data_IF_611534882776
#
_entry.id   IF_611534882776
#
_cell.length_a   1.000
_cell.length_b   1.000
_cell.length_c   1.000
_cell.angle_alpha   90.00
_cell.angle_beta   90.00
_cell.angle_gamma   90.00
#
_symmetry.space_group_name_H-M   'P 1'
#
loop_
_entity.id
_entity.type
_entity.pdbx_description
1 polymer ?
#
# COMPACT_ATOMS: atom_id res chain seq x y z
N UNK A 1 -81.96 -23.03 25.67
CA UNK A 1 -80.56 -23.90 25.81
C UNK A 1 -79.75 -24.51 25.03
N UNK A 2 -79.28 -23.22 24.51
CA UNK A 2 -78.20 -23.73 22.35
C UNK A 2 -76.51 -23.42 23.61
N UNK A 3 -75.68 -24.16 23.39
CA UNK A 3 -74.39 -24.46 23.65
C UNK A 3 -73.43 -23.99 22.22
N UNK A 4 -72.71 -22.53 22.76
CA UNK A 4 -72.37 -21.98 22.05
C UNK A 4 -70.46 -22.88 21.80
N UNK A 5 -70.29 -23.55 21.18
CA UNK A 5 -68.65 -24.03 20.88
C UNK A 5 -67.69 -22.79 19.91
N UNK A 6 -66.80 -22.28 21.64
CA UNK A 6 -65.79 -21.39 21.07
C UNK A 6 -64.78 -22.01 20.79
N UNK A 7 -64.96 -21.80 19.14
CA UNK A 7 -63.09 -22.06 18.56
C UNK A 7 -62.22 -20.88 18.84
N UNK A 8 -61.09 -21.47 19.65
CA UNK A 8 -60.34 -20.82 19.75
C UNK A 8 -58.76 -20.71 18.74
N UNK A 9 -58.86 -20.09 17.70
CA UNK A 9 -58.15 -19.43 16.59
C UNK A 9 -56.74 -19.52 17.65
N UNK A 10 -56.04 -20.11 17.65
CA UNK A 10 -54.70 -20.25 18.05
C UNK A 10 -53.99 -18.97 16.33
N UNK A 11 -53.72 -18.57 16.96
CA UNK A 11 -52.85 -17.57 15.75
C UNK A 11 -51.32 -17.42 15.57
N UNK A 12 -50.57 -18.62 15.31
CA UNK A 12 -49.25 -18.95 15.14
C UNK A 12 -48.30 -17.87 14.68
N UNK A 13 -48.26 -17.12 14.95
CA UNK A 13 -47.32 -15.60 14.29
C UNK A 13 -45.77 -16.47 13.79
N UNK A 14 -45.71 -16.97 12.73
CA UNK A 14 -44.54 -17.40 12.14
C UNK A 14 -44.13 -15.99 11.62
N UNK A 15 -43.36 -15.53 13.05
CA UNK A 15 -42.33 -14.38 12.18
C UNK A 15 -40.98 -15.52 11.40
N UNK A 16 -40.88 -15.12 10.29
CA UNK A 16 -39.61 -15.71 9.28
C UNK A 16 -38.91 -14.41 9.85
N UNK A 17 -38.05 -14.54 11.07
CA UNK A 17 -36.85 -14.06 10.87
C UNK A 17 -36.31 -14.06 9.80
N UNK A 18 -35.69 -12.17 9.18
CA UNK A 18 -34.78 -12.95 7.65
C UNK A 18 -33.60 -13.55 8.50
N UNK A 19 -32.93 -15.10 8.11
CA UNK A 19 -31.77 -15.19 8.55
C UNK A 19 -30.87 -14.29 8.02
N UNK A 20 -30.03 -13.56 8.59
CA UNK A 20 -28.54 -12.51 8.52
C UNK A 20 -28.23 -14.14 7.39
N UNK A 21 -27.99 -13.99 5.77
CA UNK A 21 -27.22 -14.83 5.24
C UNK A 21 -26.06 -14.49 5.46
N UNK A 22 -25.15 -14.51 6.17
CA UNK A 22 -23.62 -14.56 6.00
C UNK A 22 -23.18 -15.09 4.95
N UNK A 23 -22.75 -13.88 3.97
CA UNK A 23 -22.25 -14.56 2.67
C UNK A 23 -21.63 -15.45 2.70
N UNK A 24 -22.10 -16.83 2.04
CA UNK A 24 -21.19 -18.42 2.75
C UNK A 24 -19.98 -17.81 1.50
N UNK A 25 -19.84 -17.64 0.52
CA UNK A 25 -18.71 -17.65 -0.18
C UNK A 25 -18.19 -15.30 -0.17
N UNK A 26 -17.24 -15.50 0.06
CA UNK A 26 -16.89 -14.14 -0.44
C UNK A 26 -15.20 -13.99 -1.49
N UNK A 27 -15.56 -13.36 -2.12
CA UNK A 27 -14.10 -13.56 -3.12
C UNK A 27 -12.86 -12.76 -2.81
N UNK A 28 -11.91 -13.15 -3.54
CA UNK A 28 -10.58 -11.97 -2.66
C UNK A 28 -11.06 -10.92 -2.55
N UNK A 29 -10.20 -10.35 -1.99
CA UNK A 29 -10.31 -8.38 -2.09
C UNK A 29 -8.95 -8.36 -1.38
N UNK A 30 -8.21 -6.48 -1.98
CA UNK A 30 -7.07 -6.52 -1.58
C UNK A 30 -7.05 -6.17 -0.22
N UNK A 31 -5.83 -5.98 0.20
CA UNK A 31 -5.86 -6.04 2.01
C UNK A 31 -6.20 -4.40 2.03
N UNK A 32 -6.34 -3.46 1.62
CA UNK A 32 -6.36 -2.29 1.21
C UNK A 32 -7.93 -1.67 1.14
N UNK A 33 -8.58 -0.95 1.90
CA UNK A 33 -10.08 -0.36 1.58
C UNK A 33 -9.82 0.79 0.10
N UNK A 34 -11.33 0.65 -0.19
CA UNK A 34 -11.48 1.24 -1.71
C UNK A 34 -10.92 2.24 -1.44
N UNK A 35 -10.44 3.26 -0.48
CA UNK A 35 -9.76 4.69 -0.66
C UNK A 35 -8.43 4.53 -0.87
N UNK A 36 -7.62 3.61 0.17
CA UNK A 36 -6.64 3.29 0.12
C UNK A 36 -6.30 2.92 -1.79
N UNK A 37 -6.77 1.74 -2.11
CA UNK A 37 -6.76 1.43 -3.61
C UNK A 37 -6.72 2.32 -4.62
N UNK A 38 -7.58 3.28 -4.76
CA UNK A 38 -7.30 4.53 -5.24
C UNK A 38 -6.49 5.32 -5.16
N UNK A 39 -6.11 5.74 -3.57
CA UNK A 39 -4.47 6.94 -4.05
C UNK A 39 -3.60 5.69 -4.12
N UNK A 40 -3.07 4.21 -3.99
CA UNK A 40 -2.22 3.32 -4.71
C UNK A 40 -2.29 3.34 -6.03
N UNK A 41 -3.61 3.55 -6.95
CA UNK A 41 -3.30 3.58 -8.15
C UNK A 41 -3.21 4.85 -8.73
N UNK A 42 -3.40 6.37 -7.77
CA UNK A 42 -2.85 6.81 -7.97
C UNK A 42 -1.41 7.45 -7.81
N UNK A 43 -0.58 7.12 -6.96
CA UNK A 43 0.72 6.91 -6.81
C UNK A 43 1.90 5.80 -7.82
N UNK A 44 1.29 4.78 -8.43
CA UNK A 44 1.38 3.61 -8.48
C UNK A 44 1.80 3.43 -10.15
N UNK A 45 -0.04 3.84 -10.43
CA UNK A 45 -0.26 3.76 -11.86
C UNK A 45 0.81 4.28 -13.15
N UNK A 46 1.26 3.76 -13.63
CA UNK A 46 2.52 4.42 -14.63
C UNK A 46 1.97 3.79 -16.12
N UNK A 47 2.43 5.47 -16.90
CA UNK A 47 1.57 4.93 -18.35
C UNK A 47 3.06 4.99 -18.76
N UNK A 48 3.21 3.45 -20.52
CA UNK A 48 4.23 3.21 -21.39
C UNK A 48 4.41 4.39 -21.65
N UNK A 49 5.52 4.65 -21.79
CA UNK A 49 5.88 6.24 -22.98
C UNK A 49 5.58 5.75 -24.73
N UNK A 50 5.79 4.50 -25.44
CA UNK A 50 5.19 4.02 -26.17
C UNK A 50 3.77 3.67 -26.50
N UNK A 51 2.95 3.55 -25.76
CA UNK A 51 1.45 3.65 -25.27
C UNK A 51 0.80 5.09 -25.89
N UNK A 52 1.29 6.03 -24.49
CA UNK A 52 1.08 7.24 -24.88
C UNK A 52 1.42 7.75 -26.32
N UNK A 53 2.39 7.38 -26.84
CA UNK A 53 3.29 7.54 -28.41
C UNK A 53 1.97 7.43 -29.06
N UNK A 54 1.36 6.63 -29.31
CA UNK A 54 0.30 5.66 -30.22
C UNK A 54 -1.20 6.05 -29.43
N UNK A 55 -0.63 6.44 -28.35
CA UNK A 55 -2.76 7.22 -27.28
C UNK A 55 -3.59 5.75 -27.29
N UNK A 56 -2.68 4.75 -27.20
CA UNK A 56 -3.49 3.69 -26.88
C UNK A 56 -4.21 3.73 -25.37
N UNK A 57 -5.34 3.34 -25.32
CA UNK A 57 -5.75 3.50 -23.93
C UNK A 57 -7.41 2.03 -24.13
N UNK A 58 -7.72 1.88 -23.09
CA UNK A 58 -8.35 0.60 -22.15
C UNK A 58 -8.55 0.03 -21.36
N UNK A 59 -9.17 -1.05 -20.81
CA UNK A 59 -9.18 -1.72 -19.96
C UNK A 59 -8.74 -3.02 -19.84
N UNK A 60 -7.24 -3.62 -18.85
CA UNK A 60 -6.49 -4.50 -18.42
C UNK A 60 -7.69 -5.41 -17.72
N UNK A 61 -8.24 -6.73 -18.33
CA UNK A 61 -8.76 -7.55 -17.06
C UNK A 61 -8.01 -8.71 -17.16
N UNK A 62 -7.44 -8.97 -15.39
CA UNK A 62 -6.33 -9.48 -14.95
C UNK A 62 -6.85 -10.59 -14.15
N UNK A 63 -7.15 -12.11 -14.49
CA UNK A 63 -7.65 -13.10 -14.34
C UNK A 63 -6.73 -13.65 -12.70
N UNK A 64 -6.99 -14.15 -11.96
CA UNK A 64 -6.14 -14.23 -10.77
C UNK A 64 -6.71 -15.22 -10.18
N UNK A 65 -5.31 -16.41 -9.29
CA UNK A 65 -5.72 -17.12 -8.02
C UNK A 65 -5.17 -16.52 -6.81
N UNK A 66 -6.29 -16.90 -6.08
CA UNK A 66 -5.49 -16.48 -4.55
C UNK A 66 -5.65 -17.50 -3.64
N UNK A 67 -4.02 -17.76 -3.10
CA UNK A 67 -4.22 -18.94 -1.79
C UNK A 67 -4.93 -18.82 -0.84
N UNK A 68 -4.83 -19.37 0.32
CA UNK A 68 -5.38 -19.57 1.54
C UNK A 68 -4.59 -18.62 2.23
N UNK A 69 -3.83 -18.17 1.98
CA UNK A 69 -2.84 -17.15 2.80
C UNK A 69 -2.58 -15.64 1.91
N UNK A 70 -3.61 -15.45 1.12
CA UNK A 70 -3.48 -14.06 0.70
C UNK A 70 -2.40 -13.91 -0.81
N UNK A 71 -1.77 -15.12 -0.73
CA UNK A 71 -0.70 -14.82 -1.52
C UNK A 71 -1.17 -15.61 -3.74
N UNK A 72 -0.93 -14.63 -4.45
CA UNK A 72 -1.37 -14.81 -6.14
C UNK A 72 -0.31 -16.11 -6.56
N UNK A 73 -1.37 -17.20 -6.69
CA UNK A 73 -0.58 -18.45 -7.40
C UNK A 73 -0.55 -18.29 -8.85
N UNK A 74 -1.93 -17.71 -9.57
CA UNK A 74 -1.66 -17.94 -10.56
C UNK A 74 -2.02 -16.41 -10.97
N UNK A 75 -1.50 -15.71 -12.35
CA UNK A 75 -2.35 -14.86 -13.26
C UNK A 75 -2.29 -15.28 -14.57
N UNK A 76 -3.08 -14.46 -15.49
CA UNK A 76 -3.11 -14.14 -16.77
C UNK A 76 -4.23 -12.86 -17.22
N UNK A 77 -4.29 -12.55 -18.73
CA UNK A 77 -4.29 -11.26 -18.72
C UNK A 77 -6.33 -11.89 -19.64
N UNK A 78 -7.31 -11.27 -18.78
CA UNK A 78 -8.29 -11.96 -19.79
C UNK A 78 -8.77 -11.18 -20.65
N UNK A 79 -8.24 -9.81 -20.52
CA UNK A 79 -8.61 -8.97 -21.80
C UNK A 79 -7.40 -7.93 -21.81
N UNK A 80 -6.84 -7.71 -22.96
CA UNK A 80 -5.50 -7.09 -23.29
C UNK A 80 -5.86 -5.76 -23.83
N UNK A 81 -4.82 -5.15 -23.78
CA UNK A 81 -4.97 -4.10 -24.71
C UNK A 81 -3.82 -3.58 -25.48
N UNK A 82 -2.85 -3.67 -25.49
CA UNK A 82 -1.46 -3.62 -25.98
C UNK A 82 -0.27 -4.50 -24.57
N UNK A 83 0.46 -4.42 -25.50
CA UNK A 83 1.93 -5.56 -24.66
C UNK A 83 2.52 -4.56 -23.39
N UNK A 84 2.65 -3.75 -23.85
CA UNK A 84 3.39 -2.59 -22.71
C UNK A 84 2.09 -2.12 -21.48
N UNK A 85 1.28 -1.55 -22.02
CA UNK A 85 0.06 -1.35 -20.89
C UNK A 85 -0.38 -2.42 -20.31
N UNK A 86 -0.34 -4.24 -20.59
CA UNK A 86 -0.60 -5.47 -19.95
C UNK A 86 0.88 -5.31 -19.07
N UNK A 87 1.72 -5.58 -19.62
CA UNK A 87 3.45 -5.32 -18.14
C UNK A 87 3.58 -4.63 -17.39
N UNK A 88 2.82 -3.35 -17.41
CA UNK A 88 2.46 -2.32 -16.85
C UNK A 88 1.52 -2.54 -15.47
N UNK A 89 0.06 -3.22 -16.50
CA UNK A 89 -1.00 -3.48 -15.28
C UNK A 89 -0.44 -5.04 -14.75
N UNK A 90 0.27 -5.88 -14.93
CA UNK A 90 0.62 -7.01 -14.59
C UNK A 90 1.41 -6.43 -13.59
N UNK A 91 2.65 -5.75 -13.81
CA UNK A 91 3.53 -5.33 -12.77
C UNK A 91 2.28 -4.15 -11.60
N UNK A 92 1.77 -3.17 -12.14
CA UNK A 92 0.56 -3.24 -10.95
C UNK A 92 0.15 -3.87 -9.83
N UNK A 93 -0.44 -4.95 -10.72
CA UNK A 93 -1.69 -5.73 -10.16
C UNK A 93 -0.37 -6.66 -8.43
N UNK A 94 0.49 -6.63 -9.22
CA UNK A 94 1.53 -7.59 -7.88
C UNK A 94 1.86 -6.92 -6.39
N UNK A 95 1.80 -5.70 -6.80
CA UNK A 95 2.17 -4.80 -6.02
C UNK A 95 0.79 -4.64 -4.37
N UNK A 96 -0.61 -5.23 -5.07
CA UNK A 96 -1.39 -5.30 -4.05
C UNK A 96 -1.57 -6.31 -3.57
N UNK A 97 -1.59 -6.02 -2.25
CA UNK A 97 -2.19 -7.61 -0.96
C UNK A 97 -3.17 -7.67 -1.03
N UNK A 98 -3.39 -8.93 -1.07
CA UNK A 98 -4.80 -9.67 -1.03
C UNK A 98 -5.03 -10.16 0.46
N UNK A 99 -6.61 -10.07 0.76
CA UNK A 99 -7.13 -11.27 1.50
C UNK A 99 -7.62 -12.39 0.73
N UNK A 100 -7.01 -13.34 1.54
CA UNK A 100 -7.91 -14.68 0.47
C UNK A 100 -9.56 -14.22 0.42
N UNK A 101 -10.05 -15.32 -0.15
CA UNK A 101 -11.42 -15.95 -0.78
C UNK A 101 -11.72 -16.45 1.22
N UNK A 102 -13.23 -16.32 0.98
CA UNK A 102 -13.24 -16.61 2.71
C UNK A 102 -14.97 -17.45 2.03
N UNK A 103 -14.87 -18.75 2.71
CA UNK A 103 -16.17 -19.50 2.74
C UNK A 103 -16.57 -19.78 3.87
N UNK A 104 -18.10 -19.56 4.39
CA UNK A 104 -18.08 -19.11 6.20
C UNK A 104 -17.15 -18.80 6.85
N UNK A 105 -16.07 -17.38 6.65
CA UNK A 105 -15.46 -16.92 6.93
C UNK A 105 -14.37 -17.50 7.79
N UNK A 106 -13.78 -18.75 6.65
CA UNK A 106 -12.10 -19.39 6.92
C UNK A 106 -12.02 -19.16 5.39
N UNK A 107 -10.33 -18.53 5.28
CA UNK A 107 -9.81 -18.58 3.93
C UNK A 107 -9.83 -20.13 3.70
N UNK A 108 -10.20 -19.62 2.04
CA UNK A 108 -9.83 -20.71 1.28
C UNK A 108 -9.02 -20.12 0.08
N UNK A 109 -8.75 -21.55 -0.98
CA UNK A 109 -8.14 -20.73 -2.36
C UNK A 109 -9.11 -20.63 -3.17
N UNK A 110 -8.98 -19.44 -3.67
CA UNK A 110 -9.75 -19.77 -5.23
C UNK A 110 -9.07 -19.47 -6.30
N UNK A 111 -9.65 -19.97 -7.69
CA UNK A 111 -8.93 -20.45 -8.23
C UNK A 111 -9.20 -19.56 -9.46
N UNK A 112 -8.47 -19.27 -10.68
CA UNK A 112 -8.87 -17.97 -11.47
C UNK A 112 -9.86 -18.08 -11.95
N UNK A 113 -10.66 -17.36 -12.02
CA UNK A 113 -11.78 -17.56 -12.66
C UNK A 113 -12.12 -16.39 -13.93
N UNK A 114 -12.55 -17.34 -14.93
CA UNK A 114 -12.66 -16.44 -16.27
C UNK A 114 -13.78 -15.23 -16.43
N UNK A 115 -14.54 -15.43 -15.43
CA UNK A 115 -15.54 -14.66 -15.46
C UNK A 115 -15.68 -13.39 -14.18
N UNK A 116 -14.25 -13.20 -13.59
CA UNK A 116 -13.85 -12.27 -12.73
C UNK A 116 -12.83 -11.85 -12.52
N UNK A 117 -12.22 -11.25 -13.57
CA UNK A 117 -10.99 -10.76 -13.37
C UNK A 117 -10.57 -8.80 -12.58
N UNK A 118 -10.19 -9.16 -12.36
CA UNK A 118 -9.41 -7.33 -11.69
C UNK A 118 -9.37 -6.59 -12.65
N UNK A 119 -10.19 -5.49 -13.03
CA UNK A 119 -9.91 -4.12 -14.11
C UNK A 119 -8.97 -3.40 -13.69
N UNK A 120 -8.00 -2.73 -14.76
CA UNK A 120 -7.13 -1.93 -14.53
C UNK A 120 -6.97 -0.80 -15.94
N UNK A 121 -7.79 0.25 -15.17
CA UNK A 121 -8.21 0.78 -16.02
C UNK A 121 -6.89 1.85 -16.65
N UNK A 122 -6.58 1.83 -17.64
CA UNK A 122 -5.81 3.07 -18.41
C UNK A 122 -6.70 4.31 -19.41
N UNK A 123 -5.70 5.49 -18.83
CA UNK A 123 -6.92 6.34 -19.73
C UNK A 123 -6.02 8.23 -19.85
N UNK A 124 -5.42 8.03 -20.64
CA UNK A 124 -4.40 8.98 -21.09
C UNK A 124 -4.83 10.30 -20.78
N UNK A 125 -5.63 11.25 -20.64
CA UNK A 125 -6.41 12.20 -20.00
C UNK A 125 -6.81 12.23 -18.55
N UNK A 126 -6.68 11.16 -17.90
CA UNK A 126 -6.78 10.77 -16.32
C UNK A 126 -5.59 10.96 -15.85
N UNK A 127 -4.64 10.12 -16.59
CA UNK A 127 -3.28 10.04 -16.30
C UNK A 127 -2.33 11.28 -16.19
N UNK A 128 -2.71 11.75 -17.19
CA UNK A 128 -1.83 13.79 -17.32
C UNK A 128 -2.60 14.25 -16.11
N UNK A 129 -3.80 14.41 -16.18
CA UNK A 129 -4.53 15.08 -15.19
C UNK A 129 -3.32 14.45 -13.57
N UNK A 130 -3.47 13.35 -13.57
CA UNK A 130 -2.60 12.72 -12.20
C UNK A 130 -1.59 13.29 -12.17
N UNK A 131 -0.07 13.31 -13.51
CA UNK A 131 1.02 13.74 -13.77
C UNK A 131 0.83 15.08 -13.12
N UNK A 132 0.17 15.65 -13.63
CA UNK A 132 0.05 17.08 -13.40
C UNK A 132 -0.07 17.62 -11.79
N UNK A 133 -1.03 16.54 -10.84
CA UNK A 133 -1.42 16.79 -9.66
C UNK A 133 -0.15 16.21 -8.65
N UNK A 134 0.04 15.02 -9.40
CA UNK A 134 1.04 14.78 -8.03
C UNK A 134 3.19 15.57 -8.45
N UNK A 135 3.43 16.10 -9.76
CA UNK A 135 4.22 16.80 -10.12
C UNK A 135 5.65 15.86 -10.70
N UNK A 136 5.19 14.67 -11.13
CA UNK A 136 6.07 13.90 -11.49
C UNK A 136 5.77 12.62 -13.23
N UNK A 137 6.55 13.06 -14.22
CA UNK A 137 5.74 11.27 -14.66
C UNK A 137 6.35 10.29 -14.23
N UNK A 138 7.72 9.84 -13.90
CA UNK A 138 8.02 8.76 -13.44
C UNK A 138 9.18 9.25 -12.43
N UNK A 139 9.69 8.60 -11.29
CA UNK A 139 10.85 8.38 -10.19
C UNK A 139 11.56 8.61 -10.54
N UNK A 140 12.45 8.83 -11.29
CA UNK A 140 13.93 8.74 -11.97
C UNK A 140 15.08 9.62 -12.37
N UNK A 141 15.64 9.51 -11.47
CA UNK A 141 16.86 11.13 -11.93
C UNK A 141 17.38 10.66 -13.49
N UNK A 142 16.81 11.39 -13.77
CA UNK A 142 17.27 11.06 -15.99
C UNK A 142 18.75 11.33 -15.74
N UNK A 143 20.08 11.16 -14.77
CA UNK A 143 21.25 11.19 -15.44
C UNK A 143 22.22 9.93 -14.92
N UNK A 144 21.37 8.94 -14.25
CA UNK A 144 22.67 7.90 -13.24
C UNK A 144 22.09 6.91 -14.21
N UNK A 145 23.62 5.72 -14.10
CA UNK A 145 23.69 5.14 -14.47
C UNK A 145 22.92 3.92 -14.09
N UNK A 146 21.91 2.90 -14.10
CA UNK A 146 21.19 1.82 -13.35
C UNK A 146 21.63 0.77 -13.61
N UNK A 147 21.65 -0.24 -12.34
CA UNK A 147 21.90 -1.42 -12.51
C UNK A 147 20.85 -2.45 -13.26
N UNK A 148 21.56 -3.04 -14.67
CA UNK A 148 20.72 -3.68 -14.95
C UNK A 148 20.78 -5.55 -15.12
N UNK A 149 21.26 -5.84 -13.72
CA UNK A 149 21.36 -7.01 -13.78
C UNK A 149 20.88 -7.80 -12.91
N UNK A 150 19.22 -6.87 -12.78
CA UNK A 150 18.20 -7.04 -11.68
C UNK A 150 18.28 -7.79 -10.44
N UNK A 151 19.65 -7.58 -9.76
CA UNK A 151 20.04 -8.33 -8.63
C UNK A 151 19.09 -7.23 -7.42
N UNK A 152 18.60 -7.68 -6.59
CA UNK A 152 18.15 -7.21 -5.12
C UNK A 152 19.13 -7.15 -4.29
N UNK A 153 19.70 -5.74 -3.47
CA UNK A 153 20.29 -5.43 -2.46
C UNK A 153 19.64 -5.42 -1.27
N UNK A 154 20.25 -5.95 -0.15
CA UNK A 154 20.12 -5.18 1.02
C UNK A 154 20.62 -4.03 1.22
N UNK A 155 19.76 -3.49 2.59
CA UNK A 155 20.93 -2.19 3.10
C UNK A 155 22.14 -2.18 3.41
N UNK A 156 22.65 -2.98 3.84
CA UNK A 156 23.80 -3.31 4.25
C UNK A 156 24.68 -3.93 3.02
N UNK A 157 24.09 -3.86 2.00
CA UNK A 157 25.46 -4.17 0.71
C UNK A 157 25.28 -2.82 -0.29
N UNK A 158 24.73 -1.40 -0.07
CA UNK A 158 24.57 -0.36 -0.73
C UNK A 158 25.08 0.59 0.42
N UNK A 159 26.16 1.63 -0.45
CA UNK A 159 26.70 2.73 -0.48
C UNK A 159 25.26 4.20 0.07
N UNK A 160 24.88 4.13 -0.72
CA UNK A 160 23.50 4.68 -0.56
C UNK A 160 22.29 4.21 -0.31
N UNK A 161 21.26 4.55 0.59
CA UNK A 161 20.65 3.64 0.91
C UNK A 161 18.91 4.78 0.26
N UNK A 162 18.24 3.89 -0.09
CA UNK A 162 17.18 4.25 -0.86
C UNK A 162 16.37 5.09 0.59
N UNK A 163 15.83 6.63 -0.20
CA UNK A 163 15.64 7.87 0.52
C UNK A 163 14.11 8.18 0.58
N UNK A 164 13.28 8.47 1.43
CA UNK A 164 12.19 8.99 1.00
C UNK A 164 11.47 10.62 0.87
N UNK A 165 10.81 11.10 0.36
CA UNK A 165 10.70 12.43 -0.39
C UNK A 165 9.40 12.70 0.65
N UNK A 166 9.65 13.63 1.65
CA UNK A 166 8.38 13.97 2.65
C UNK A 166 7.70 15.58 1.72
N UNK A 167 6.95 15.97 2.38
CA UNK A 167 6.36 16.98 1.74
C UNK A 167 6.89 18.03 2.68
N UNK A 168 7.25 17.95 3.63
CA UNK A 168 8.13 18.99 4.49
C UNK A 168 9.70 19.73 3.90
N UNK A 169 9.78 18.53 2.58
CA UNK A 169 11.25 19.48 1.96
C UNK A 169 10.63 20.41 0.70
N UNK A 170 9.10 20.79 0.29
CA UNK A 170 8.81 21.37 -0.67
C UNK A 170 8.29 22.78 0.00
N UNK A 171 8.39 22.85 1.63
CA UNK A 171 8.04 24.34 2.27
C UNK A 171 9.37 25.14 1.60
N UNK A 172 10.26 24.84 0.99
CA UNK A 172 11.10 26.15 0.92
C UNK A 172 11.80 26.04 -0.66
N UNK A 173 11.34 27.15 -1.04
CA UNK A 173 10.76 27.82 -2.67
C UNK A 173 10.84 27.19 -3.51
N UNK A 174 9.49 27.22 -4.23
CA UNK A 174 9.03 26.39 -5.40
C UNK A 174 10.29 26.98 -7.01
N UNK A 175 10.60 27.48 -7.07
CA UNK A 175 11.56 27.65 -8.07
C UNK A 175 12.69 26.23 -8.69
N UNK A 176 13.27 25.47 -7.96
CA UNK A 176 13.89 24.63 -8.19
C UNK A 176 13.65 23.50 -8.97
N UNK A 177 12.46 23.32 -9.85
CA UNK A 177 12.06 22.19 -10.51
C UNK A 177 12.10 21.97 -11.61
N UNK A 178 12.32 23.01 -12.86
CA UNK A 178 12.51 23.61 -14.02
C UNK A 178 13.86 23.42 -14.69
N UNK A 179 14.94 23.07 -14.16
CA UNK A 179 16.16 23.17 -14.84
C UNK A 179 16.97 22.13 -14.42
N UNK A 180 16.83 20.81 -14.47
CA UNK A 180 17.89 19.69 -14.26
C UNK A 180 19.30 19.87 -15.06
N UNK A 181 20.36 20.15 -14.41
CA UNK A 181 21.65 20.28 -15.27
C UNK A 181 22.50 20.10 -14.40
N UNK A 182 22.98 18.58 -14.33
CA UNK A 182 23.75 17.88 -13.98
C UNK A 182 25.46 18.77 -13.54
N UNK A 183 26.33 19.81 -14.16
CA UNK A 183 27.35 20.11 -13.68
C UNK A 183 26.83 21.41 -12.95
N UNK A 184 26.61 21.92 -11.89
CA UNK A 184 26.63 22.27 -10.71
C UNK A 184 25.80 22.19 -9.87
N UNK A 185 26.57 21.11 -9.15
CA UNK A 185 26.43 21.18 -7.89
C UNK A 185 27.48 22.15 -6.83
N UNK A 186 26.10 22.92 -6.08
CA UNK A 186 26.27 24.09 -5.05
C UNK A 186 25.21 23.68 -3.91
N UNK A 187 25.50 22.30 -3.40
CA UNK A 187 24.51 21.54 -2.19
C UNK A 187 23.38 22.42 -1.72
N UNK A 188 22.46 21.73 -2.60
CA UNK A 188 21.33 21.56 -2.05
C UNK A 188 20.95 21.04 -0.53
N UNK A 189 20.99 21.82 0.23
CA UNK A 189 20.95 21.21 1.93
C UNK A 189 19.34 20.37 2.25
N UNK A 190 19.20 19.75 1.30
CA UNK A 190 18.31 18.75 1.92
C UNK A 190 18.88 18.14 2.68
N UNK A 191 18.44 17.40 4.16
CA UNK A 191 19.27 17.08 5.24
C UNK A 191 18.83 15.61 4.30
N UNK A 192 20.49 15.06 4.56
CA UNK A 192 20.36 13.42 3.88
C UNK A 192 19.63 12.91 5.43
N UNK A 193 18.82 12.16 4.68
CA UNK A 193 18.31 11.43 6.28
C UNK A 193 18.30 9.62 5.44
N UNK A 194 19.21 9.08 5.66
CA UNK A 194 19.49 7.95 5.64
C UNK A 194 18.35 6.91 6.05
N UNK A 195 17.76 5.93 5.60
CA UNK A 195 16.50 4.81 6.17
C UNK A 195 17.36 3.87 7.54
N UNK A 196 18.09 3.94 7.91
CA UNK A 196 18.99 3.35 8.29
C UNK A 196 19.31 4.13 9.93
N UNK A 197 18.65 5.76 9.36
CA UNK A 197 18.37 6.16 10.77
C UNK A 197 16.83 6.00 10.89
N UNK A 198 17.04 5.10 11.77
CA UNK A 198 15.53 4.84 11.97
C UNK A 198 14.95 5.97 12.72
N UNK A 199 15.45 6.82 12.88
CA UNK A 199 14.24 8.44 13.75
C UNK A 199 13.85 8.81 12.68
N UNK A 200 14.36 9.06 11.28
CA UNK A 200 13.82 10.49 10.06
C UNK A 200 12.67 9.61 9.46
N UNK A 201 12.96 8.52 9.06
CA UNK A 201 11.78 7.44 8.30
C UNK A 201 10.78 7.31 9.18
N UNK A 202 11.03 6.90 10.28
CA UNK A 202 10.26 6.55 11.33
C UNK A 202 9.46 8.11 12.05
N UNK A 203 9.94 8.93 12.24
CA UNK A 203 9.51 9.87 12.24
C UNK A 203 8.22 10.64 11.45
N UNK A 204 8.72 10.37 9.99
CA UNK A 204 7.75 10.64 9.15
C UNK A 204 6.69 9.81 9.27
N UNK A 205 7.38 8.96 8.92
CA UNK A 205 5.72 7.72 9.08
C UNK A 205 4.68 8.14 10.68
N UNK A 206 5.82 8.31 12.09
CA UNK A 206 4.66 8.82 12.98
C UNK A 206 3.97 9.50 12.83
N UNK A 207 4.62 11.19 11.68
CA UNK A 207 3.61 12.23 11.61
C UNK A 207 2.87 11.96 10.79
N UNK A 208 2.32 10.75 10.04
CA UNK A 208 1.80 10.82 8.56
C UNK A 208 0.47 9.42 9.36
N UNK A 209 1.20 8.68 10.10
CA UNK A 209 0.30 7.83 10.54
C UNK A 209 -0.94 7.92 11.18
N UNK A 210 -1.85 7.03 10.79
CA UNK A 210 -3.48 7.18 11.47
C UNK A 210 -3.71 5.96 12.45
N UNK A 211 -3.93 5.65 14.00
CA UNK A 211 -4.11 5.17 14.37
C UNK A 211 -5.44 4.66 14.75
N UNK A 212 -6.11 3.52 13.94
CA UNK A 212 -7.48 3.04 13.61
C UNK A 212 -8.76 3.12 15.00
N UNK A 213 -9.38 3.98 14.67
CA UNK A 213 -10.56 3.84 15.95
C UNK A 213 -10.30 2.03 16.64
N UNK A 214 -10.83 1.46 15.28
CA UNK A 214 -10.94 0.11 16.11
C UNK A 214 -9.94 -0.33 16.73
N UNK A 215 -8.95 -0.10 16.47
CA UNK A 215 -7.68 -0.55 17.42
C UNK A 215 -7.22 0.73 18.80
N UNK A 216 -8.20 1.50 18.75
CA UNK A 216 -8.41 2.66 19.58
C UNK A 216 -9.13 2.11 21.01
N UNK A 217 -10.14 1.65 20.16
CA UNK A 217 -11.17 0.97 21.13
C UNK A 217 -11.37 -0.35 21.61
N UNK A 218 -10.30 -1.19 21.32
CA UNK A 218 -10.18 -2.51 21.34
C UNK A 218 -8.78 -2.65 22.40
N UNK A 219 -8.19 -1.56 22.67
CA UNK A 219 -6.93 -1.26 22.94
C UNK A 219 -5.67 -2.08 22.51
N UNK A 220 -5.67 -2.24 20.63
CA UNK A 220 -4.73 -3.34 20.10
C UNK A 220 -3.51 -2.59 20.00
N UNK A 221 -2.37 -2.96 20.23
CA UNK A 221 -0.97 -2.63 19.97
C UNK A 221 -0.28 -3.77 19.57
N UNK A 222 0.70 -3.10 19.11
CA UNK A 222 2.19 -4.10 18.30
C UNK A 222 2.76 -3.40 17.66
N UNK A 223 3.51 -4.59 16.93
CA UNK A 223 4.53 -4.46 15.86
C UNK A 223 3.89 -4.60 14.21
N UNK A 224 4.12 -3.54 13.28
CA UNK A 224 3.45 -4.25 11.95
C UNK A 224 5.01 -4.14 11.37
N UNK A 225 5.50 -5.88 10.46
CA UNK A 225 6.38 -5.82 9.80
C UNK A 225 6.68 -5.89 8.85
N UNK A 226 6.92 -4.92 7.37
CA UNK A 226 7.02 -4.93 6.38
C UNK A 226 8.19 -5.03 5.46
N UNK A 227 8.44 -6.13 4.53
CA UNK A 227 9.46 -5.78 3.52
C UNK A 227 9.30 -5.50 2.24
N UNK A 228 10.17 -4.59 1.55
CA UNK A 228 9.98 -4.22 -0.03
C UNK A 228 10.85 -3.97 -0.56
N UNK A 229 10.81 -3.72 -1.92
CA UNK A 229 12.03 -4.11 -2.45
C UNK A 229 11.40 -2.36 -3.26
N UNK A 230 12.54 -1.11 -3.17
CA UNK A 230 12.36 0.00 -4.03
C UNK A 230 13.15 -0.48 -5.31
N UNK A 231 12.47 -0.32 -6.74
CA UNK A 231 13.01 -0.71 -7.67
C UNK A 231 13.91 0.67 -8.03
N UNK A 232 14.51 0.13 -9.23
CA UNK A 232 15.38 1.59 -9.61
C UNK A 232 14.62 2.99 -10.02
N UNK A 233 13.51 2.62 -10.42
CA UNK A 233 12.38 3.98 -10.57
C UNK A 233 11.77 4.62 -9.43
N UNK A 234 11.82 4.30 -8.14
CA UNK A 234 11.55 4.54 -7.14
C UNK A 234 9.94 4.15 -6.34
N UNK A 235 9.95 2.87 -7.11
CA UNK A 235 8.04 2.03 -7.02
C UNK A 235 9.01 0.95 -6.27
N UNK A 236 7.80 1.03 -5.59
CA UNK A 236 8.07 0.14 -4.74
C UNK A 236 7.63 -1.57 -5.46
N UNK A 237 7.92 -2.79 -5.27
CA UNK A 237 8.10 -4.23 -5.60
C UNK A 237 8.33 -4.80 -4.26
N UNK A 238 7.55 -6.23 -4.60
CA UNK A 238 7.65 -7.32 -3.66
C UNK A 238 7.20 -6.97 -2.51
N UNK A 239 6.23 -6.00 -1.88
CA UNK A 239 5.51 -5.75 -0.80
C UNK A 239 5.13 -6.66 0.19
N UNK A 240 5.82 -7.72 1.28
CA UNK A 240 5.15 -8.73 1.73
C UNK A 240 5.09 -8.17 3.31
N UNK A 241 4.22 -8.63 4.34
CA UNK A 241 3.62 -8.48 5.48
C UNK A 241 4.20 -9.40 6.22
N UNK A 242 5.24 -9.33 7.09
CA UNK A 242 5.98 -10.37 7.81
C UNK A 242 5.38 -10.63 9.36
N UNK A 243 4.60 -9.40 9.58
CA UNK A 243 3.88 -9.33 10.84
C UNK A 243 2.84 -8.63 10.97
N UNK A 244 1.54 -9.35 11.34
CA UNK A 244 0.39 -8.27 11.38
C UNK A 244 -0.06 -7.97 12.66
N UNK A 245 -0.54 -7.19 12.62
CA UNK A 245 -1.04 -6.01 13.83
C UNK A 245 -2.80 -6.01 13.51
N UNK A 246 -4.05 -6.24 14.10
CA UNK A 246 -5.30 -6.19 13.84
C UNK A 246 -5.84 -4.73 13.54
N UNK A 247 -6.83 -4.81 14.21
CA UNK A 247 -8.14 -3.57 14.52
C UNK A 247 -7.90 -2.85 13.12
N UNK A 248 -7.05 -2.69 11.88
CA UNK A 248 -6.79 -1.55 10.89
C UNK A 248 -5.34 -1.18 10.92
N UNK A 249 -4.76 -2.01 11.61
CA UNK A 249 -2.83 -0.94 11.98
C UNK A 249 -2.49 -2.01 10.79
N UNK A 250 -2.25 -2.72 10.22
CA UNK A 250 -1.70 -3.41 9.40
C UNK A 250 -1.90 -2.68 7.81
N UNK A 251 -2.96 -2.43 7.44
CA UNK A 251 -3.43 -1.84 6.59
C UNK A 251 -3.33 -0.32 6.73
N UNK A 252 -3.09 0.13 7.65
CA UNK A 252 -2.70 1.51 7.50
C UNK A 252 -1.35 1.45 7.77
N UNK A 253 -0.57 0.86 7.54
CA UNK A 253 1.12 0.32 7.70
C UNK A 253 1.36 0.27 6.71
N UNK A 254 0.57 -0.33 5.96
CA UNK A 254 0.67 -1.29 4.02
C UNK A 254 0.60 0.66 3.11
N UNK A 255 -0.47 0.99 4.03
CA UNK A 255 -1.24 2.19 3.29
C UNK A 255 -0.07 3.30 3.13
N UNK A 256 0.82 3.90 4.27
CA UNK A 256 1.98 4.87 4.23
C UNK A 256 3.04 4.31 3.69
N UNK A 257 3.38 2.98 3.47
CA UNK A 257 4.77 2.84 2.59
C UNK A 257 3.97 3.05 1.13
N UNK A 258 3.18 2.75 0.98
CA UNK A 258 2.82 2.57 -0.67
C UNK A 258 2.23 4.28 -0.77
N UNK A 259 2.23 5.29 0.02
CA UNK A 259 2.11 6.47 -0.10
C UNK A 259 3.17 7.43 -0.37
N UNK A 260 4.31 6.26 -0.01
CA UNK A 260 5.24 7.31 0.37
C UNK A 260 6.08 7.15 -0.59
N UNK A 261 6.79 8.61 -0.92
CA UNK A 261 7.53 8.61 -2.43
C UNK A 261 9.13 8.20 -2.12
N UNK A 262 10.01 7.10 -3.20
CA UNK A 262 10.93 6.84 -2.77
C UNK A 262 12.20 6.79 -3.31
N UNK A 263 13.41 6.76 -3.23
CA UNK A 263 14.53 7.37 -4.20
C UNK A 263 15.04 6.39 -4.24
N UNK A 264 15.61 5.41 -4.97
CA UNK A 264 16.32 4.28 -5.12
C UNK A 264 17.70 4.44 -3.83
N UNK A 265 18.34 3.41 -3.47
CA UNK A 265 19.47 3.41 -3.36
C UNK A 265 20.91 3.54 -4.46
N UNK A 266 21.70 3.66 -4.09
CA UNK A 266 22.94 2.99 -4.77
C UNK A 266 24.14 2.68 -4.26
N UNK A 267 25.01 1.93 -5.46
CA UNK A 267 25.81 0.75 -4.95
C UNK A 267 26.78 1.11 -6.32
N UNK A 268 27.91 1.26 -6.23
CA UNK A 268 29.26 1.48 -7.26
C UNK A 268 28.86 2.60 -7.84
N UNK A 269 28.00 3.39 -7.78
CA UNK A 269 27.81 5.02 -8.15
C UNK A 269 26.62 4.15 -9.37
N UNK A 270 25.93 3.10 -9.46
CA UNK A 270 25.01 2.69 -9.93
C UNK A 270 23.35 2.61 -9.04
N UNK A 271 22.39 3.31 -9.73
CA UNK A 271 20.99 2.71 -9.06
C UNK A 271 20.58 1.51 -9.07
N UNK A 272 20.74 0.95 -7.93
CA UNK A 272 20.10 -0.58 -7.43
C UNK A 272 19.26 -0.38 -7.02
N UNK A 273 17.93 -1.70 -7.13
CA UNK A 273 16.88 -2.40 -6.66
C UNK A 273 17.84 -2.41 -4.76
N UNK A 274 16.60 -2.21 -4.20
CA UNK A 274 17.24 -2.59 -2.37
C UNK A 274 15.59 -2.81 -1.61
N UNK A 275 15.85 -4.07 -1.05
CA UNK A 275 15.35 -4.45 -0.23
C UNK A 275 15.23 -3.73 1.43
N UNK A 276 14.31 -3.14 1.27
CA UNK A 276 13.54 -2.45 2.71
C UNK A 276 12.94 -3.40 3.98
N UNK A 277 13.15 -3.63 4.98
CA UNK A 277 12.63 -3.90 6.29
C UNK A 277 12.22 -2.79 6.84
N UNK A 278 10.62 -2.52 7.23
CA UNK A 278 10.67 -1.96 8.28
C UNK A 278 9.54 -2.40 9.48
N UNK A 279 9.92 -1.40 10.40
CA UNK A 279 9.14 -1.96 11.40
C UNK A 279 8.39 -0.77 12.35
N UNK A 280 6.60 -1.15 12.22
CA UNK A 280 5.85 0.23 12.59
C UNK A 280 5.31 -0.25 13.87
N UNK A 281 5.40 0.72 15.07
CA UNK A 281 5.50 0.16 16.43
C UNK A 281 3.95 1.03 16.66
N UNK A 282 2.73 -0.06 16.77
CA UNK A 282 0.96 0.70 16.77
C UNK A 282 1.46 0.70 18.72
N UNK A 283 1.20 1.68 19.17
CA UNK A 283 0.62 2.23 20.52
C UNK A 283 -0.07 3.02 21.26
N UNK A 284 -1.12 2.50 21.98
CA UNK A 284 -2.66 3.70 21.73
C UNK A 284 -1.58 4.75 22.83
N UNK A 285 -2.33 5.85 21.96
CA UNK A 285 -1.89 7.10 22.70
C UNK A 285 -2.02 7.37 23.75
N UNK A 286 -3.20 6.86 24.75
CA UNK A 286 -3.42 7.14 25.65
C UNK A 286 -2.78 6.13 27.21
N UNK A 287 -1.37 5.22 26.19
CA UNK A 287 -0.38 4.66 27.48
C UNK A 287 0.89 5.20 27.26
N UNK A 288 0.79 6.58 26.35
CA UNK A 288 1.96 7.19 26.18
C UNK A 288 1.99 8.56 26.85
N UNK A 289 0.75 9.16 27.48
CA UNK A 289 0.46 9.81 28.70
C UNK A 289 1.09 9.45 30.14
N UNK A 290 0.99 8.05 30.45
CA UNK A 290 1.38 7.16 31.57
C UNK A 290 2.71 7.20 31.51
N UNK A 291 3.94 7.38 31.17
CA UNK A 291 4.89 7.06 30.96
C UNK A 291 6.17 7.95 31.03
N UNK A 292 5.80 9.53 31.72
CA UNK A 292 6.65 10.48 32.29
C UNK A 292 5.68 11.08 33.65
N UNK A 293 5.91 10.82 34.87
CA UNK A 293 7.33 11.05 35.71
C UNK A 293 7.13 10.15 37.01
N UNK A 294 7.64 9.49 38.25
CA UNK A 294 8.04 9.10 39.18
C UNK A 294 8.51 10.24 40.04
N UNK A 295 8.06 10.95 40.67
CA UNK A 295 9.09 12.40 41.09
C UNK A 295 10.03 11.76 42.42
N UNK A 296 11.11 11.97 41.97
CA UNK A 296 12.46 11.85 42.52
C UNK A 296 13.25 13.14 42.64
N UNK A 297 12.29 14.31 44.07
CA UNK A 297 13.06 14.95 44.48
C UNK A 297 12.33 15.19 46.16
N UNK A 298 13.12 14.02 46.98
CA UNK A 298 12.88 14.33 48.32
C UNK A 298 14.22 13.39 49.37
N UNK A 299 15.26 14.67 48.63
CA UNK A 299 16.29 14.41 49.66
C UNK A 299 16.72 15.78 49.91
N UNK A 300 16.32 16.62 50.99
CA UNK A 300 16.48 17.82 51.88
C UNK A 300 15.55 17.83 52.98
N UNK A 301 16.42 16.64 54.26
CA UNK A 301 17.14 17.39 55.30
C UNK A 301 17.45 15.77 56.49
#
# INVERSE_FOLDING_TARGET
MKRLLKISILFVLFTSQPGLIAQQWVKPKPLMTKNILKTFFETHLMYPIDAMKYKEEGTVVIAYSVNENGIIEERHILQAVSPSIDASALQLFDLILWNPATKYGKPVSCPASENSGFPIKYNIKKFNKLVKKRGYHFINPASLHVDESKKIYNVNQVEELPLFISDSIFSTDSEAVDNYNPKQQKSIRTPNINPSSTSALNQFIYSQITYPEEAIRLNISGVVRLAFVVEINGLLSNLVVKETVGGGCTEEAVSIVLKTKWIPGMKDGLIVRTLIELSIKFENPANLKNKHIPNQSNSGM
#
